data_IF_486367817621
#
_entry.id   IF_486367817621
#
_cell.length_a   1.000
_cell.length_b   1.000
_cell.length_c   1.000
_cell.angle_alpha   90.00
_cell.angle_beta   90.00
_cell.angle_gamma   90.00
#
_symmetry.space_group_name_H-M   'P 1'
#
loop_
_entity.id
_entity.type
_entity.pdbx_description
1 polymer ?
#
# COMPACT_ATOMS: atom_id res chain seq x y z
N UNK A 1 10.85 -14.90 -53.28
CA UNK A 1 9.66 -14.48 -51.85
C UNK A 1 10.30 -13.49 -51.38
N UNK A 2 9.42 -12.43 -51.09
CA UNK A 2 10.23 -11.15 -50.60
C UNK A 2 10.39 -11.75 -48.71
N UNK A 3 11.55 -11.70 -48.08
CA UNK A 3 11.60 -12.12 -46.90
C UNK A 3 11.15 -10.95 -45.96
N UNK A 4 10.51 -11.68 -44.91
CA UNK A 4 9.46 -10.66 -43.51
C UNK A 4 10.80 -10.17 -43.11
N UNK A 5 10.54 -8.90 -43.17
CA UNK A 5 11.40 -8.48 -41.92
C UNK A 5 10.59 -8.27 -40.72
N UNK A 6 11.93 -8.58 -39.93
CA UNK A 6 11.61 -9.09 -38.28
C UNK A 6 10.90 -7.72 -37.46
N UNK A 7 9.44 -8.03 -37.17
CA UNK A 7 9.19 -6.70 -36.47
C UNK A 7 10.06 -6.85 -34.87
N UNK A 8 10.58 -5.43 -34.60
CA UNK A 8 11.66 -5.37 -33.65
C UNK A 8 9.93 -5.21 -32.84
N UNK A 9 10.35 -5.26 -31.34
CA UNK A 9 9.74 -5.62 -29.94
C UNK A 9 9.24 -3.99 -30.07
N UNK A 10 7.85 -4.18 -29.84
CA UNK A 10 7.10 -2.71 -29.78
C UNK A 10 7.74 -2.27 -28.49
N UNK A 11 8.23 -0.78 -28.38
CA UNK A 11 8.36 -0.55 -26.96
C UNK A 11 7.17 0.34 -26.66
N UNK A 12 7.18 0.16 -25.57
CA UNK A 12 6.03 0.42 -24.73
C UNK A 12 5.65 1.92 -25.00
N UNK A 13 5.04 2.61 -25.98
CA UNK A 13 4.76 3.68 -25.94
C UNK A 13 3.83 4.11 -24.29
N UNK A 14 4.26 5.40 -23.57
CA UNK A 14 3.19 5.98 -22.47
C UNK A 14 1.68 5.52 -23.22
N UNK A 15 0.77 4.83 -22.25
CA UNK A 15 -0.02 4.67 -22.60
C UNK A 15 -1.26 6.04 -23.19
N UNK A 16 -1.85 5.82 -23.73
CA UNK A 16 -2.55 7.00 -24.95
C UNK A 16 -3.43 7.40 -23.62
N UNK A 17 -3.67 8.75 -23.68
CA UNK A 17 -4.37 9.36 -22.59
C UNK A 17 -5.87 8.85 -22.78
N UNK A 18 -6.46 8.84 -21.27
CA UNK A 18 -7.57 8.02 -21.40
C UNK A 18 -9.02 9.02 -22.14
N UNK A 19 -9.74 8.40 -22.88
CA UNK A 19 -10.89 8.95 -23.44
C UNK A 19 -11.65 9.87 -22.13
N UNK A 20 -11.59 11.11 -22.08
CA UNK A 20 -12.82 11.59 -21.16
C UNK A 20 -14.00 11.48 -21.64
N UNK A 21 -14.88 11.03 -23.17
CA UNK A 21 -16.11 10.88 -23.18
C UNK A 21 -16.14 9.20 -22.96
N UNK A 22 -15.16 8.61 -22.51
CA UNK A 22 -15.20 6.97 -21.88
C UNK A 22 -16.49 6.97 -20.70
N UNK A 23 -17.66 6.08 -20.94
CA UNK A 23 -18.12 5.65 -19.96
C UNK A 23 -17.65 5.57 -18.83
N UNK A 24 -18.29 6.11 -18.05
CA UNK A 24 -17.91 6.26 -16.19
C UNK A 24 -18.12 4.51 -15.75
N UNK A 25 -17.06 4.15 -15.28
CA UNK A 25 -17.73 2.88 -14.96
C UNK A 25 -17.64 3.01 -13.43
N UNK A 26 -18.22 1.95 -12.84
CA UNK A 26 -18.24 1.71 -10.88
C UNK A 26 -16.92 1.55 -10.77
N UNK A 27 -16.41 1.90 -9.60
CA UNK A 27 -15.33 1.75 -8.69
C UNK A 27 -15.30 -0.09 -8.55
N UNK A 28 -13.96 -0.14 -8.98
CA UNK A 28 -13.54 -1.88 -8.87
C UNK A 28 -13.62 -2.08 -7.31
N UNK A 29 -13.56 -3.26 -6.87
CA UNK A 29 -13.29 -3.56 -5.48
C UNK A 29 -11.05 -3.65 -5.18
N UNK A 30 -11.05 -2.88 -4.61
CA UNK A 30 -9.57 -2.22 -4.40
C UNK A 30 -8.94 -2.97 -3.08
N UNK A 31 -9.59 -4.01 -2.37
CA UNK A 31 -9.46 -3.93 -0.87
C UNK A 31 -9.33 -5.83 -0.56
N UNK A 32 -10.35 -6.19 -1.32
CA UNK A 32 -10.76 -7.85 -0.86
C UNK A 32 -10.26 -8.72 -2.54
N UNK A 33 -9.04 -9.82 -2.08
CA UNK A 33 -9.24 -10.34 -3.32
C UNK A 33 -8.67 -11.70 -2.92
N UNK A 34 -8.86 -12.75 -3.95
CA UNK A 34 -9.17 -14.12 -3.77
C UNK A 34 -7.81 -14.45 -4.71
N UNK A 35 -6.97 -15.55 -4.17
CA UNK A 35 -5.57 -15.30 -4.58
C UNK A 35 -5.52 -16.62 -5.44
N UNK A 36 -5.61 -16.88 -6.60
CA UNK A 36 -4.50 -18.19 -7.24
C UNK A 36 -3.28 -18.78 -6.77
N UNK A 37 -2.80 -19.92 -6.55
CA UNK A 37 -1.48 -20.08 -6.30
C UNK A 37 -0.64 -19.15 -6.85
N UNK A 38 0.43 -18.93 -6.12
CA UNK A 38 1.63 -18.14 -7.04
C UNK A 38 1.08 -16.73 -7.26
N UNK A 39 -0.07 -16.22 -7.27
CA UNK A 39 -0.44 -14.88 -8.30
C UNK A 39 0.19 -14.29 -7.05
N UNK A 40 0.91 -12.90 -7.84
CA UNK A 40 1.28 -12.44 -7.02
C UNK A 40 1.20 -10.08 -7.47
N UNK A 41 -0.01 -10.46 -8.82
CA UNK A 41 -0.30 -9.44 -8.64
C UNK A 41 -1.90 -9.32 -8.09
N UNK A 42 -2.44 -8.38 -7.77
CA UNK A 42 -3.91 -8.38 -7.22
C UNK A 42 -4.65 -6.90 -7.43
N UNK A 43 -5.79 -6.50 -8.07
CA UNK A 43 -6.48 -5.45 -8.58
C UNK A 43 -5.97 -4.61 -9.93
N UNK A 44 -6.59 -3.64 -10.33
CA UNK A 44 -6.44 -3.06 -12.02
C UNK A 44 -6.24 -2.06 -11.92
N UNK A 45 -5.47 -1.13 -12.61
CA UNK A 45 -5.44 0.55 -13.05
C UNK A 45 -6.68 1.18 -13.35
N UNK A 46 -6.80 2.03 -12.56
CA UNK A 46 -8.26 2.91 -12.82
C UNK A 46 -7.81 4.15 -13.30
N UNK A 47 -8.71 4.97 -13.98
CA UNK A 47 -9.07 6.44 -14.21
C UNK A 47 -10.14 6.86 -13.84
N UNK A 48 -10.01 7.82 -13.05
CA UNK A 48 -11.30 8.78 -12.97
C UNK A 48 -11.02 10.51 -13.45
N UNK A 49 -12.12 10.59 -13.71
CA UNK A 49 -12.35 11.65 -14.58
C UNK A 49 -12.53 12.99 -13.29
N UNK A 50 -11.96 14.18 -12.58
CA UNK A 50 -11.90 14.63 -11.54
C UNK A 50 -13.54 15.57 -11.77
N UNK A 51 -14.09 15.79 -10.83
CA UNK A 51 -15.11 16.81 -10.57
C UNK A 51 -14.56 17.96 -9.60
N UNK A 52 -15.24 19.00 -9.49
CA UNK A 52 -15.03 20.18 -8.80
C UNK A 52 -14.62 20.09 -7.61
N UNK A 53 -15.44 18.33 -6.64
CA UNK A 53 -14.92 18.94 -5.39
C UNK A 53 -13.73 17.73 -4.72
N UNK A 54 -13.00 17.36 -6.11
CA UNK A 54 -12.20 16.49 -5.32
C UNK A 54 -11.27 16.24 -5.45
N UNK A 55 -10.74 15.88 -4.32
CA UNK A 55 -9.20 16.12 -4.00
C UNK A 55 -8.43 14.87 -3.80
N UNK A 56 -7.26 14.79 -3.41
CA UNK A 56 -6.52 13.71 -3.87
C UNK A 56 -6.73 12.59 -2.52
N UNK A 57 -6.89 13.29 -1.12
CA UNK A 57 -7.18 12.51 0.03
C UNK A 57 -8.75 12.14 -0.28
N UNK A 58 -9.43 12.55 -0.56
CA UNK A 58 -11.39 12.26 -0.78
C UNK A 58 -11.02 11.29 -1.86
N UNK A 59 -10.69 11.10 -3.16
CA UNK A 59 -10.42 10.02 -3.69
C UNK A 59 -9.55 9.32 -3.39
N UNK A 60 -8.74 9.52 -2.49
CA UNK A 60 -7.83 8.31 -1.97
C UNK A 60 -8.29 7.51 -0.84
N UNK A 61 -9.35 8.23 -0.02
CA UNK A 61 -9.83 7.31 0.99
C UNK A 61 -11.29 6.09 0.30
N UNK A 62 -11.65 6.73 -0.37
CA UNK A 62 -12.95 5.93 -1.08
C UNK A 62 -12.40 5.07 -2.21
N UNK A 63 -11.46 5.42 -2.57
CA UNK A 63 -10.72 4.23 -3.85
C UNK A 63 -9.54 3.35 -2.61
N UNK A 64 -9.35 3.65 -1.43
CA UNK A 64 -8.20 2.60 -0.39
C UNK A 64 -7.04 3.03 -0.74
N UNK A 65 -7.16 4.23 -1.17
CA UNK A 65 -5.46 4.97 -1.47
C UNK A 65 -4.91 5.81 -0.41
N UNK A 66 -3.50 5.42 -0.67
CA UNK A 66 -3.10 6.89 0.73
C UNK A 66 -2.73 7.95 -0.73
N UNK A 67 -2.45 8.84 0.40
CA UNK A 67 -2.12 10.55 -0.33
C UNK A 67 -0.91 10.19 -1.36
N UNK A 68 0.58 9.55 -0.85
CA UNK A 68 1.89 9.79 -1.26
C UNK A 68 1.66 8.62 -2.90
N UNK A 69 0.61 7.62 -2.62
CA UNK A 69 0.69 7.03 -3.93
C UNK A 69 -0.04 7.64 -5.27
N UNK A 70 -1.13 8.39 -4.65
CA UNK A 70 -2.00 9.27 -5.36
C UNK A 70 -0.96 10.32 -5.96
N UNK A 71 -0.55 10.88 -5.07
CA UNK A 71 0.34 12.11 -5.66
C UNK A 71 1.61 11.76 -6.48
N UNK A 72 2.38 10.55 -5.82
CA UNK A 72 3.18 9.70 -7.04
C UNK A 72 2.82 9.46 -8.76
N UNK A 73 1.51 9.14 -8.61
CA UNK A 73 0.87 8.18 -9.60
C UNK A 73 0.10 9.59 -10.56
N UNK A 74 0.44 10.79 -9.86
CA UNK A 74 -0.57 11.91 -10.81
C UNK A 74 0.54 12.76 -10.80
N UNK A 75 1.76 12.68 -11.45
CA UNK A 75 2.86 13.93 -11.59
C UNK A 75 2.25 15.49 -12.38
N UNK A 76 2.07 16.86 -11.80
CA UNK A 76 1.80 17.35 -12.07
C UNK A 76 0.18 18.12 -12.05
N UNK A 77 -0.11 17.15 -11.28
CA UNK A 77 -1.78 17.29 -11.36
C UNK A 77 -2.08 18.16 -9.70
N UNK A 78 -2.77 18.84 -9.53
CA UNK A 78 -2.96 19.68 -8.24
C UNK A 78 -3.75 18.92 -7.33
N UNK A 79 -3.13 18.67 -6.31
CA UNK A 79 -3.63 17.63 -5.05
C UNK A 79 -5.25 18.17 -4.23
N UNK A 80 -5.03 19.33 -4.31
CA UNK A 80 -6.01 19.98 -4.01
C UNK A 80 -7.36 20.77 -4.80
N UNK A 81 -7.51 20.75 -6.13
CA UNK A 81 -7.98 21.32 -6.92
C UNK A 81 -7.57 20.76 -7.90
N UNK A 82 -7.75 19.18 -8.28
CA UNK A 82 -7.11 18.81 -10.11
C UNK A 82 -7.83 19.83 -11.06
N UNK A 83 -9.19 20.12 -10.81
CA UNK A 83 -9.55 21.11 -12.19
C UNK A 83 -10.90 19.55 -12.57
N UNK A 84 -11.37 20.18 -12.70
CA UNK A 84 -12.87 19.16 -13.87
C UNK A 84 -12.80 18.95 -14.82
N UNK A 85 -12.90 17.11 -15.49
CA UNK A 85 -12.57 16.90 -16.41
C UNK A 85 -10.96 16.20 -16.45
N UNK A 86 -9.84 16.19 -15.52
CA UNK A 86 -8.31 16.20 -15.38
C UNK A 86 -8.59 14.58 -14.99
N UNK A 87 -7.90 13.71 -15.90
CA UNK A 87 -7.74 12.59 -15.69
C UNK A 87 -6.73 12.25 -14.67
N UNK A 88 -7.03 11.48 -13.62
CA UNK A 88 -6.72 10.76 -12.57
C UNK A 88 -6.62 9.49 -12.54
N UNK A 89 -5.22 8.96 -12.58
CA UNK A 89 -4.95 7.71 -12.36
C UNK A 89 -4.94 7.14 -11.13
N UNK A 90 -5.47 6.43 -10.78
CA UNK A 90 -5.64 5.20 -9.78
C UNK A 90 -4.88 4.00 -9.70
N UNK A 91 -4.03 4.13 -8.55
CA UNK A 91 -2.82 2.70 -8.65
C UNK A 91 -3.01 1.91 -7.90
N UNK A 92 -4.63 1.58 -8.42
CA UNK A 92 -5.39 0.01 -7.74
C UNK A 92 -4.71 -1.65 -7.64
N UNK A 93 -3.86 -1.15 -8.63
CA UNK A 93 -3.25 -2.48 -8.91
C UNK A 93 -2.15 -2.24 -8.06
N UNK A 94 -1.28 -3.40 -7.64
CA UNK A 94 -0.47 -3.83 -6.38
C UNK A 94 0.14 -5.07 -6.49
N UNK A 95 1.48 -5.02 -6.40
CA UNK A 95 2.42 -6.63 -6.27
C UNK A 95 2.00 -6.81 -4.87
N UNK A 96 1.93 -8.00 -4.49
CA UNK A 96 2.12 -9.05 -3.14
C UNK A 96 4.18 -8.65 -2.44
N UNK A 97 3.85 -8.63 -1.66
CA UNK A 97 5.31 -8.59 -0.99
C UNK A 97 5.74 -9.87 -0.86
N UNK A 98 7.39 -10.08 -1.08
CA UNK A 98 7.43 -11.67 -1.12
C UNK A 98 8.07 -11.91 0.28
N UNK A 99 6.91 -12.42 0.68
CA UNK A 99 6.71 -12.68 2.41
C UNK A 99 5.98 -14.13 2.49
N UNK A 100 5.71 -14.81 3.62
CA UNK A 100 4.90 -15.68 3.74
C UNK A 100 3.58 -15.04 3.76
N UNK A 101 2.55 -15.72 3.01
CA UNK A 101 1.08 -15.14 3.09
C UNK A 101 0.60 -15.55 4.11
N UNK A 102 0.79 -15.02 5.41
CA UNK A 102 -0.29 -15.11 6.49
C UNK A 102 -0.08 -14.31 7.44
N UNK A 103 -1.54 -14.28 8.06
CA UNK A 103 -1.32 -12.80 9.50
C UNK A 103 -0.71 -11.39 8.72
N UNK A 104 -0.66 -10.70 9.11
CA UNK A 104 -0.23 -8.95 8.69
C UNK A 104 1.03 -9.09 8.26
N UNK A 105 1.31 -8.61 6.92
CA UNK A 105 2.31 -8.31 6.21
C UNK A 105 2.22 -6.17 6.11
N UNK A 106 3.32 -5.62 6.05
CA UNK A 106 3.73 -4.22 5.95
C UNK A 106 4.57 -3.85 5.47
N UNK A 107 4.41 -3.84 4.04
CA UNK A 107 5.77 -3.32 3.26
C UNK A 107 6.02 -1.40 3.95
N UNK A 108 6.65 -1.06 4.04
CA UNK A 108 6.71 -0.01 4.87
C UNK A 108 7.22 1.71 3.93
N UNK A 109 7.58 0.67 2.95
CA UNK A 109 8.09 1.76 1.62
C UNK A 109 6.84 2.27 0.51
N UNK A 110 6.22 1.17 0.62
CA UNK A 110 4.87 0.91 -0.02
C UNK A 110 3.66 1.89 0.74
N UNK A 111 4.03 2.05 2.05
CA UNK A 111 2.86 2.84 3.25
C UNK A 111 1.73 1.43 2.65
N UNK A 112 1.58 0.14 2.92
CA UNK A 112 0.22 -0.71 2.62
C UNK A 112 0.69 -2.05 3.19
N UNK A 113 -0.85 -2.09 3.92
CA UNK A 113 -0.78 -3.68 4.65
C UNK A 113 -1.65 -4.16 3.93
N UNK A 114 -1.44 -5.52 3.88
CA UNK A 114 -1.82 -7.17 4.09
C UNK A 114 -2.03 -7.73 4.85
N UNK A 115 -3.40 -8.69 4.69
CA UNK A 115 -4.18 -9.21 5.70
C UNK A 115 -4.22 -10.48 4.94
N UNK A 116 -3.50 -11.69 4.97
CA UNK A 116 -3.72 -12.97 4.38
C UNK A 116 -4.30 -13.65 5.77
N UNK A 117 -5.35 -14.36 4.98
CA UNK A 117 -6.50 -14.99 5.65
C UNK A 117 -6.32 -16.65 4.69
N UNK A 118 -6.54 -17.17 5.20
CA UNK A 118 -7.21 -18.64 4.50
C UNK A 118 -8.02 -19.42 5.52
N UNK A 119 -9.10 -18.67 4.40
CA UNK A 119 -10.80 -19.92 4.06
C UNK A 119 -11.14 -20.69 4.09
N UNK A 120 -12.10 -21.63 4.50
CA UNK A 120 -13.03 -22.49 4.47
C UNK A 120 -14.26 -22.25 3.27
N UNK A 121 -14.52 -22.27 2.12
CA UNK A 121 -15.57 -21.67 1.17
C UNK A 121 -16.99 -22.23 1.66
N UNK A 122 -17.81 -21.39 2.42
CA UNK A 122 -19.40 -21.58 2.87
C UNK A 122 -19.76 -22.94 2.33
N UNK A 123 -19.51 -23.27 0.51
CA UNK A 123 -19.88 -24.61 0.22
C UNK A 123 -19.58 -25.51 0.60
N UNK A 124 -19.99 -26.63 1.93
CA UNK A 124 -19.11 -27.91 2.42
C UNK A 124 -18.56 -28.50 1.40
N UNK A 125 -17.04 -28.49 1.47
CA UNK A 125 -16.45 -29.33 0.79
C UNK A 125 -15.45 -28.58 -0.42
N UNK A 126 -15.72 -27.25 -0.61
CA UNK A 126 -14.32 -26.27 -1.14
C UNK A 126 -12.64 -26.53 -0.81
N UNK A 127 -12.18 -26.37 -1.33
CA UNK A 127 -10.26 -26.10 -1.07
C UNK A 127 -10.41 -25.15 -0.32
N UNK A 128 -9.70 -24.99 0.53
CA UNK A 128 -9.41 -23.39 1.25
C UNK A 128 -8.53 -22.55 0.07
N UNK A 129 -9.40 -21.22 0.61
CA UNK A 129 -8.99 -20.18 -0.56
C UNK A 129 -8.33 -19.28 0.07
N UNK A 130 -7.20 -18.86 -0.49
CA UNK A 130 -6.02 -17.91 -0.01
C UNK A 130 -6.51 -16.49 -0.20
N UNK A 131 -6.98 -15.72 0.54
CA UNK A 131 -7.52 -14.33 0.40
C UNK A 131 -6.55 -13.35 1.15
N UNK A 132 -6.47 -12.09 0.83
CA UNK A 132 -5.60 -10.89 0.71
C UNK A 132 -6.92 -9.30 0.73
N UNK A 133 -6.89 -9.17 1.74
CA UNK A 133 -7.06 -7.54 2.26
C UNK A 133 -5.99 -6.64 2.43
N UNK A 134 -6.00 -5.37 1.50
CA UNK A 134 -5.01 -4.46 1.45
C UNK A 134 -5.24 -2.98 1.54
N UNK A 135 -4.95 -2.67 2.76
CA UNK A 135 -4.82 -1.25 3.29
C UNK A 135 -4.16 -0.02 3.12
N UNK A 136 -3.91 1.05 2.64
CA UNK A 136 -2.55 1.84 2.74
C UNK A 136 -2.69 2.24 4.23
N UNK A 137 -1.50 2.84 4.81
CA UNK A 137 -1.20 3.42 5.96
C UNK A 137 -0.13 4.43 6.03
N UNK A 138 -0.55 5.21 6.91
CA UNK A 138 0.32 6.23 7.50
C UNK A 138 1.46 5.83 8.46
N UNK A 139 2.87 5.74 8.30
CA UNK A 139 4.10 5.71 8.56
C UNK A 139 4.77 6.96 9.52
N UNK A 140 5.80 6.27 10.53
CA UNK A 140 6.75 7.28 11.33
C UNK A 140 7.10 8.40 10.29
N UNK A 141 7.44 9.11 10.84
CA UNK A 141 8.01 10.21 9.76
C UNK A 141 9.45 10.51 9.90
N UNK A 142 10.21 10.85 9.74
CA UNK A 142 11.98 10.62 9.59
C UNK A 142 12.10 11.30 11.43
N UNK A 143 13.33 10.50 12.13
CA UNK A 143 13.46 10.46 13.46
C UNK A 143 12.78 9.19 14.15
N UNK A 144 11.57 9.16 13.69
CA UNK A 144 10.39 8.02 14.62
C UNK A 144 9.85 6.98 13.68
N UNK A 145 11.19 6.30 13.08
CA UNK A 145 10.90 5.53 12.14
C UNK A 145 10.19 4.42 12.52
N UNK A 146 9.11 3.72 11.51
CA UNK A 146 8.72 2.03 11.84
C UNK A 146 9.54 1.22 11.71
N UNK A 147 10.01 0.48 12.58
CA UNK A 147 10.71 -0.25 12.80
C UNK A 147 10.24 -1.75 11.79
N UNK A 148 10.93 -2.26 10.88
CA UNK A 148 11.08 -3.67 10.35
C UNK A 148 11.84 -4.90 11.48
N UNK A 149 11.03 -5.67 11.04
CA UNK A 149 11.22 -7.18 11.36
C UNK A 149 9.62 -7.69 11.66
N UNK A 150 9.48 -8.76 12.67
CA UNK A 150 8.27 -9.85 12.94
C UNK A 150 7.38 -9.29 14.38
N UNK A 151 6.81 -9.31 14.48
CA UNK A 151 6.21 -9.33 15.70
C UNK A 151 4.38 -9.96 15.84
N UNK A 152 3.51 -9.28 16.90
CA UNK A 152 2.31 -10.22 16.94
C UNK A 152 1.47 -9.01 17.36
N UNK A 153 0.01 -9.50 16.91
CA UNK A 153 -1.00 -8.53 17.75
C UNK A 153 -1.52 -9.35 19.35
N UNK A 154 -0.91 -8.77 20.33
CA UNK A 154 -0.85 -9.06 21.81
C UNK A 154 -1.93 -8.53 22.42
N UNK A 155 -2.60 -7.62 22.07
CA UNK A 155 -4.11 -6.83 22.85
C UNK A 155 -4.65 -6.42 21.81
N UNK A 156 -6.12 -6.02 21.79
CA UNK A 156 -7.28 -4.98 20.89
C UNK A 156 -7.90 -4.52 21.72
N UNK A 157 -8.13 -3.26 21.74
CA UNK A 157 -8.77 -1.75 22.00
C UNK A 157 -9.90 -1.60 21.13
N UNK A 158 -10.50 -1.52 21.85
CA UNK A 158 -11.98 -0.60 21.19
C UNK A 158 -12.10 0.74 22.07
N UNK A 159 -12.27 1.88 21.35
CA UNK A 159 -12.80 3.34 22.19
C UNK A 159 -10.94 2.94 23.05
N UNK A 160 -9.82 2.96 22.17
CA UNK A 160 -8.67 2.74 23.31
C UNK A 160 -8.11 4.25 24.12
N UNK A 161 -7.32 4.41 25.03
CA UNK A 161 -7.38 5.87 25.82
C UNK A 161 -5.82 5.75 25.32
N UNK A 162 -5.37 7.09 24.70
CA UNK A 162 -3.69 7.39 24.52
C UNK A 162 -3.23 7.93 25.70
N UNK A 163 -2.57 6.88 26.22
CA UNK A 163 -0.89 7.28 27.43
C UNK A 163 -0.13 8.22 26.28
N UNK A 164 0.06 9.30 26.23
CA UNK A 164 0.83 10.43 25.59
C UNK A 164 2.23 9.59 25.71
N UNK A 165 3.11 9.46 24.71
CA UNK A 165 4.31 8.67 25.40
C UNK A 165 5.51 10.13 26.32
N UNK A 166 6.17 10.02 26.62
CA UNK A 166 7.19 11.15 26.81
C UNK A 166 7.71 12.00 26.57
N UNK A 167 8.51 11.44 25.44
CA UNK A 167 9.02 11.80 24.38
C UNK A 167 7.84 12.80 23.42
N UNK A 168 6.80 12.23 22.98
CA UNK A 168 5.89 12.91 21.96
C UNK A 168 5.81 14.48 22.83
N UNK A 169 5.17 13.98 24.61
CA UNK A 169 5.01 15.12 25.49
C UNK A 169 5.76 16.73 25.66
N UNK A 170 7.14 15.85 25.64
CA UNK A 170 8.41 17.00 25.36
C UNK A 170 8.28 18.01 24.13
N UNK A 171 8.12 17.00 22.95
CA UNK A 171 8.25 17.69 21.76
C UNK A 171 6.76 18.69 21.31
N UNK A 172 5.79 18.54 22.00
CA UNK A 172 4.61 19.47 22.05
C UNK A 172 4.62 20.47 23.08
N UNK A 173 5.53 20.54 24.07
CA UNK A 173 5.96 21.32 24.73
C UNK A 173 7.49 22.37 24.25
N UNK A 174 7.91 22.36 23.84
CA UNK A 174 8.98 22.48 23.48
C UNK A 174 8.15 23.37 21.88
N UNK A 175 7.07 23.26 21.64
CA UNK A 175 6.82 23.46 20.43
C UNK A 175 5.80 24.72 21.31
N UNK A 176 5.24 24.89 22.19
CA UNK A 176 4.53 25.52 22.86
C UNK A 176 2.61 25.23 22.85
N UNK A 177 2.73 23.86 22.08
CA UNK A 177 1.15 23.22 22.17
C UNK A 177 1.43 22.13 23.23
N UNK A 178 1.26 22.35 24.31
CA UNK A 178 1.81 20.97 25.57
C UNK A 178 0.39 19.87 25.45
N UNK A 179 0.76 18.72 25.45
CA UNK A 179 -0.09 17.34 25.79
C UNK A 179 -0.76 17.43 27.21
N UNK A 180 -1.66 16.80 27.07
CA UNK A 180 -2.02 15.85 28.50
C UNK A 180 -0.98 14.44 28.51
N UNK A 181 -1.15 13.95 29.67
CA UNK A 181 -0.71 12.60 29.61
C UNK A 181 -1.82 11.78 29.49
N UNK A 182 -2.54 12.00 29.38
CA UNK A 182 -3.79 11.05 29.08
C UNK A 182 -4.89 11.34 28.42
N UNK A 183 -5.30 11.24 26.66
CA UNK A 183 -6.35 11.39 26.13
C UNK A 183 -7.46 10.76 26.16
N UNK A 184 -8.28 10.52 26.80
CA UNK A 184 -9.40 9.69 27.06
C UNK A 184 -10.55 9.34 25.52
N UNK A 185 -10.78 8.18 25.51
CA UNK A 185 -11.59 7.92 24.19
C UNK A 185 -12.68 9.22 23.50
N UNK A 186 -12.87 9.13 22.27
CA UNK A 186 -13.56 10.12 21.83
C UNK A 186 -13.07 10.48 20.23
N UNK A 187 -13.46 11.91 19.53
CA UNK A 187 -13.38 11.99 18.34
C UNK A 187 -11.86 13.22 18.13
N UNK A 188 -11.79 13.53 19.53
CA UNK A 188 -10.14 13.96 19.47
C UNK A 188 -9.06 13.31 19.98
N UNK A 189 -9.31 11.75 19.83
CA UNK A 189 -8.31 10.96 20.21
C UNK A 189 -7.37 10.50 18.93
N UNK A 190 -5.93 10.53 18.81
CA UNK A 190 -5.36 10.15 17.52
C UNK A 190 -5.34 8.76 17.40
N UNK A 191 -5.42 7.99 18.14
CA UNK A 191 -5.82 6.46 17.78
C UNK A 191 -7.08 5.96 17.19
N UNK A 192 -8.31 6.76 17.18
CA UNK A 192 -9.53 6.76 16.68
C UNK A 192 -10.12 5.78 17.35
N UNK A 193 -10.79 5.28 17.23
CA UNK A 193 -11.63 4.14 17.16
C UNK A 193 -11.16 2.57 17.92
N UNK A 194 -10.19 2.32 17.48
CA UNK A 194 -9.58 0.81 17.31
C UNK A 194 -8.30 0.92 17.22
N UNK A 195 -7.40 0.13 18.29
CA UNK A 195 -6.03 -0.06 18.02
C UNK A 195 -5.68 -1.40 18.80
N UNK A 196 -4.54 -2.15 17.82
CA UNK A 196 -4.02 -3.00 18.11
C UNK A 196 -2.79 -3.20 18.71
N UNK A 197 -2.23 -3.61 19.46
CA UNK A 197 -0.90 -3.47 20.54
C UNK A 197 -0.20 -4.64 19.71
N UNK A 198 1.11 -3.95 19.26
CA UNK A 198 2.55 -5.08 18.96
C UNK A 198 3.14 -5.75 19.93
N UNK A 199 3.43 -6.82 19.99
CA UNK A 199 4.66 -7.06 20.67
C UNK A 199 5.59 -5.93 20.35
N UNK A 200 6.07 -5.43 19.26
CA UNK A 200 7.46 -4.40 19.46
C UNK A 200 6.73 -3.21 20.35
N UNK A 201 7.57 -2.85 21.29
CA UNK A 201 7.17 -1.95 22.46
C UNK A 201 7.08 -0.42 21.74
N UNK A 202 5.82 -0.31 22.20
CA UNK A 202 5.04 1.03 21.99
C UNK A 202 4.95 1.05 20.56
N UNK A 203 4.82 0.52 19.64
CA UNK A 203 3.82 0.36 18.38
C UNK A 203 2.71 -0.31 18.45
N UNK A 204 1.52 0.48 17.84
CA UNK A 204 0.51 0.24 17.39
C UNK A 204 -0.12 0.18 15.84
N UNK A 205 -1.17 -0.95 15.51
CA UNK A 205 -1.68 -0.63 14.00
C UNK A 205 -3.10 -0.30 14.76
N UNK A 206 -3.63 1.32 14.22
CA UNK A 206 -4.16 2.01 14.88
C UNK A 206 -5.36 2.61 13.56
N UNK A 207 -6.56 3.26 14.41
CA UNK A 207 -7.19 4.41 13.18
C UNK A 207 -6.53 5.76 13.53
N UNK A 208 -7.58 6.78 13.35
CA UNK A 208 -6.96 8.19 12.85
C UNK A 208 -8.01 8.69 13.14
N UNK A 209 -7.89 9.82 14.08
CA UNK A 209 -8.62 10.92 13.81
C UNK A 209 -8.33 12.07 12.74
N UNK A 210 -7.29 12.03 12.15
CA UNK A 210 -7.14 12.79 10.76
C UNK A 210 -6.51 11.83 9.76
N UNK A 211 -7.51 11.22 9.00
CA UNK A 211 -7.39 10.37 7.80
C UNK A 211 -6.99 11.08 6.63
N UNK A 212 -6.54 12.48 6.59
CA UNK A 212 -6.11 12.83 5.63
C UNK A 212 -4.43 12.43 5.52
N UNK A 213 -3.74 12.15 6.95
CA UNK A 213 -2.25 11.33 7.09
C UNK A 213 -2.40 10.35 6.50
N UNK A 214 -2.97 9.56 6.14
CA UNK A 214 -2.94 8.28 5.73
C UNK A 214 -2.41 7.64 4.62
N UNK A 215 -0.81 7.03 4.39
CA UNK A 215 -0.40 6.94 3.12
C UNK A 215 0.72 8.65 3.40
N UNK A 216 0.94 8.59 4.19
CA UNK A 216 2.23 9.80 4.32
C UNK A 216 3.30 9.34 5.68
N UNK A 217 4.18 9.81 5.89
CA UNK A 217 5.38 9.56 7.13
C UNK A 217 4.68 11.05 7.99
N UNK A 218 3.61 10.25 8.99
CA UNK A 218 2.85 11.63 9.46
C UNK A 218 2.72 11.20 11.25
N UNK A 219 3.17 9.55 11.61
CA UNK A 219 2.88 9.44 13.00
C UNK A 219 4.30 8.99 13.93
N UNK A 220 4.40 9.27 15.10
CA UNK A 220 5.62 8.70 15.56
C UNK A 220 5.77 7.63 15.86
N UNK A 221 5.92 6.62 14.70
CA UNK A 221 6.25 5.21 14.01
C UNK A 221 5.30 4.54 14.47
N UNK A 222 3.35 4.73 15.10
CA UNK A 222 2.87 3.86 14.67
C UNK A 222 2.19 3.67 13.66
N UNK A 223 1.49 2.82 12.81
CA UNK A 223 0.83 2.11 11.66
C UNK A 223 -0.50 2.28 12.05
N UNK A 224 -1.06 3.27 10.91
CA UNK A 224 -2.31 4.51 10.93
C UNK A 224 -3.32 4.10 9.99
N UNK A 225 -4.01 3.61 10.21
CA UNK A 225 -5.49 3.08 8.96
C UNK A 225 -6.01 4.00 8.82
N UNK A 226 -6.99 3.98 7.57
CA UNK A 226 -8.69 5.24 7.45
C UNK A 226 -9.18 4.19 9.00
N UNK A 227 -10.19 5.31 9.26
CA UNK A 227 -11.23 4.86 9.96
C UNK A 227 -11.92 3.45 9.98
N UNK A 228 -12.38 3.54 8.80
CA UNK A 228 -13.27 2.43 8.49
C UNK A 228 -12.29 0.74 8.19
N UNK A 229 -10.93 1.36 7.65
CA UNK A 229 -10.51 0.20 7.43
C UNK A 229 -9.70 -0.47 8.52
N UNK A 230 -9.61 0.09 9.88
CA UNK A 230 -9.31 -0.64 11.14
C UNK A 230 -10.12 -0.95 11.89
N UNK A 231 -11.72 -0.53 11.50
CA UNK A 231 -12.86 -1.10 11.76
C UNK A 231 -12.93 -2.80 11.21
N UNK A 232 -12.88 -2.62 10.09
CA UNK A 232 -12.68 -4.07 9.55
C UNK A 232 -11.79 -4.81 10.08
N UNK A 233 -10.45 -4.45 9.79
CA UNK A 233 -9.47 -5.20 10.17
C UNK A 233 -9.23 -5.99 11.89
N UNK A 234 -9.71 -4.50 12.94
CA UNK A 234 -10.13 -5.29 13.76
C UNK A 234 -10.71 -6.34 13.84
N UNK A 235 -12.05 -6.35 13.30
CA UNK A 235 -13.36 -7.36 13.18
C UNK A 235 -13.00 -8.65 13.11
N UNK A 236 -11.28 -8.52 12.10
CA UNK A 236 -10.84 -10.05 11.71
C UNK A 236 -9.93 -10.49 12.34
N UNK A 237 -9.14 -9.84 12.90
CA UNK A 237 -7.36 -10.01 13.47
C UNK A 237 -7.91 -10.82 14.29
N UNK A 238 -6.82 -12.16 14.86
CA UNK A 238 -7.37 -12.32 16.20
C UNK A 238 -5.74 -11.87 16.89
N UNK A 239 -5.81 -12.46 18.62
CA UNK A 239 -4.62 -12.09 19.38
C UNK A 239 -4.13 -13.14 18.84
N UNK A 240 -2.58 -12.94 18.98
CA UNK A 240 -1.03 -13.48 18.61
C UNK A 240 -1.05 -13.91 16.78
N UNK A 241 -1.87 -12.93 15.89
CA UNK A 241 -1.76 -12.75 14.44
C UNK A 241 -0.86 -12.81 14.10
N UNK A 242 0.40 -13.37 13.45
CA UNK A 242 1.63 -12.42 13.16
C UNK A 242 1.70 -11.49 12.10
N UNK A 243 2.37 -10.76 12.68
CA UNK A 243 2.85 -9.14 11.75
C UNK A 243 3.99 -9.18 11.44
N UNK A 244 4.43 -8.66 9.94
CA UNK A 244 5.64 -8.71 9.42
C UNK A 244 5.66 -7.09 8.76
N UNK A 245 7.34 -7.14 8.82
CA UNK A 245 7.10 -5.33 8.95
C UNK A 245 8.36 -5.73 7.98
N UNK A 246 7.75 -5.35 6.68
CA UNK A 246 9.42 -4.97 5.55
C UNK A 246 9.78 -4.44 4.80
N UNK A 247 10.81 -4.18 4.36
CA UNK A 247 11.52 -2.90 3.89
C UNK A 247 11.49 -3.38 2.39
N UNK A 248 10.72 -3.61 1.60
CA UNK A 248 10.68 -4.15 -0.10
C UNK A 248 10.16 -2.63 -1.21
N UNK A 249 11.42 -1.88 -1.02
CA UNK A 249 11.00 -0.62 -1.92
C UNK A 249 10.41 -1.42 -3.49
N UNK A 250 11.24 -2.27 -3.94
CA UNK A 250 11.18 -2.96 -5.44
C UNK A 250 10.15 -4.33 -5.21
N UNK A 251 9.50 -4.30 -5.96
CA UNK A 251 8.64 -5.61 -5.88
C UNK A 251 8.42 -6.04 -7.68
N UNK A 252 8.62 -7.18 -8.05
CA UNK A 252 7.97 -7.59 -9.48
C UNK A 252 7.39 -8.78 -9.32
N UNK A 253 6.22 -8.97 -10.32
CA UNK A 253 5.83 -10.30 -10.36
C UNK A 253 5.20 -10.60 -12.27
N UNK A 254 5.44 -11.66 -12.03
CA UNK A 254 5.09 -12.03 -13.45
C UNK A 254 3.24 -12.27 -13.37
N UNK A 255 2.65 -11.75 -14.48
CA UNK A 255 1.11 -12.20 -14.40
C UNK A 255 0.74 -12.01 -16.27
N UNK A 256 -0.04 -13.03 -16.53
CA UNK A 256 -0.91 -12.87 -17.77
C UNK A 256 0.27 -12.59 -19.17
N UNK A 257 1.30 -13.27 -18.71
CA UNK A 257 2.40 -13.38 -20.15
C UNK A 257 3.20 -11.95 -19.91
N UNK A 258 3.08 -10.80 -19.15
CA UNK A 258 3.95 -9.77 -18.58
C UNK A 258 4.45 -10.20 -17.28
N UNK A 259 5.91 -8.88 -17.68
CA UNK A 259 6.66 -8.91 -16.44
C UNK A 259 6.00 -7.20 -15.65
N UNK A 260 6.16 -7.28 -14.31
CA UNK A 260 5.72 -6.38 -13.64
C UNK A 260 6.41 -5.67 -12.99
N UNK A 261 7.25 -4.07 -12.78
CA UNK A 261 7.70 -4.16 -11.63
C UNK A 261 6.97 -2.66 -10.85
N UNK A 262 6.89 -2.70 -9.77
CA UNK A 262 6.50 -1.87 -8.86
C UNK A 262 7.90 -0.82 -8.13
N UNK A 263 7.40 0.35 -8.00
CA UNK A 263 9.30 0.99 -7.02
C UNK A 263 8.07 2.09 -6.11
N UNK A 264 9.01 1.76 -5.56
CA UNK A 264 8.74 3.02 -4.06
C UNK A 264 9.60 3.23 -3.62
N UNK A 265 9.38 4.92 -3.36
CA UNK A 265 10.92 5.58 -2.86
C UNK A 265 11.07 4.96 -1.41
N UNK A 266 12.53 4.80 -1.67
CA UNK A 266 13.33 4.02 -0.01
C UNK A 266 12.79 5.08 0.98
N UNK A 267 12.71 4.40 2.40
CA UNK A 267 12.84 4.91 3.21
C UNK A 267 14.43 6.45 3.83
N UNK A 268 14.27 7.44 3.71
CA UNK A 268 14.88 8.77 4.05
C UNK A 268 16.48 8.22 4.81
N UNK A 269 16.12 7.33 5.80
CA UNK A 269 17.10 6.64 6.80
C UNK A 269 17.77 5.14 6.06
N UNK A 270 17.75 5.21 4.73
CA UNK A 270 17.59 3.54 4.14
C UNK A 270 18.51 4.02 3.20
N UNK A 271 19.53 3.31 2.81
CA UNK A 271 20.74 3.09 1.71
C UNK A 271 20.01 1.88 1.09
N UNK A 272 19.78 2.44 -0.39
CA UNK A 272 19.21 1.35 -1.19
C UNK A 272 19.64 1.74 -2.83
N UNK A 273 20.57 0.22 -3.73
CA UNK A 273 20.61 0.22 -4.86
C UNK A 273 19.28 -0.33 -5.90
N UNK A 274 18.28 0.51 -6.05
CA UNK A 274 17.57 0.74 -6.53
C UNK A 274 17.40 -0.36 -8.39
N UNK A 275 18.25 0.14 -8.87
CA UNK A 275 18.92 -0.72 -10.39
C UNK A 275 19.16 -1.90 -10.01
N UNK A 276 19.99 -2.37 -8.97
CA UNK A 276 19.85 -3.69 -8.71
C UNK A 276 19.23 -4.44 -7.64
N UNK A 277 18.14 -3.88 -6.78
CA UNK A 277 17.43 -4.24 -6.23
C UNK A 277 15.83 -4.50 -7.51
N UNK A 278 16.00 -4.28 -8.59
CA UNK A 278 15.34 -4.02 -9.50
C UNK A 278 15.47 -5.55 -10.20
N UNK A 279 16.82 -5.47 -10.97
CA UNK A 279 17.45 -6.89 -11.55
C UNK A 279 17.27 -7.71 -10.77
N UNK A 280 17.40 -7.81 -9.18
CA UNK A 280 17.29 -9.13 -7.99
C UNK A 280 15.46 -9.44 -8.56
N UNK A 281 14.67 -8.76 -8.14
CA UNK A 281 13.40 -8.89 -8.23
C UNK A 281 12.62 -9.15 -9.53
N UNK A 282 12.93 -8.71 -10.77
CA UNK A 282 12.82 -9.06 -11.75
C UNK A 282 13.18 -10.63 -12.30
N UNK A 283 14.81 -10.71 -11.86
CA UNK A 283 15.05 -12.51 -11.93
C UNK A 283 14.32 -13.41 -11.17
N UNK A 284 13.79 -12.84 -9.65
CA UNK A 284 12.93 -13.86 -8.95
C UNK A 284 11.60 -13.79 -9.46
N UNK A 285 11.02 -12.83 -9.93
CA UNK A 285 9.79 -13.09 -10.82
C UNK A 285 9.92 -14.29 -11.94
N UNK A 286 10.91 -14.01 -12.75
CA UNK A 286 10.95 -14.90 -13.94
C UNK A 286 11.54 -16.22 -13.21
N UNK A 287 12.18 -16.54 -12.40
CA UNK A 287 12.38 -17.45 -12.26
C UNK A 287 10.96 -18.37 -11.43
N UNK A 288 10.03 -17.50 -10.92
CA UNK A 288 8.95 -18.33 -10.17
C UNK A 288 7.51 -18.64 -11.62
N UNK A 289 7.81 -17.67 -12.18
CA UNK A 289 7.12 -17.74 -13.55
C UNK A 289 7.08 -19.55 -14.73
N UNK A 290 8.67 -19.75 -14.60
CA UNK A 290 9.42 -21.21 -14.87
C UNK A 290 8.86 -20.88 -16.64
N UNK A 291 8.78 -21.68 -17.42
CA UNK A 291 8.97 -21.59 -18.51
C UNK A 291 7.79 -21.15 -19.64
N UNK A 292 6.55 -20.28 -18.72
CA UNK A 292 6.34 -18.75 -19.29
C UNK A 292 7.12 -17.66 -19.37
N UNK A 293 8.28 -17.43 -19.04
CA UNK A 293 8.99 -16.67 -19.44
C UNK A 293 10.35 -16.48 -20.08
N UNK A 294 10.32 -17.45 -21.20
CA UNK A 294 12.03 -18.11 -21.59
C UNK A 294 12.11 -16.76 -22.63
N UNK A 295 11.27 -15.95 -23.12
CA UNK A 295 11.12 -15.52 -23.95
C UNK A 295 10.90 -13.65 -23.60
N UNK A 296 10.51 -13.21 -22.73
CA UNK A 296 10.25 -11.97 -22.01
C UNK A 296 11.36 -11.17 -22.48
N UNK A 297 11.34 -9.69 -22.94
CA UNK A 297 12.30 -8.81 -23.10
C UNK A 297 11.99 -7.75 -22.06
N UNK A 298 13.52 -7.81 -21.46
CA UNK A 298 13.27 -6.95 -20.47
C UNK A 298 13.59 -4.88 -21.01
N UNK A 299 12.90 -4.25 -20.78
CA UNK A 299 12.94 -2.74 -21.39
C UNK A 299 13.76 -2.30 -19.97
N UNK A 300 15.08 -2.09 -20.34
CA UNK A 300 16.04 -1.45 -19.61
C UNK A 300 15.85 0.15 -19.64
N UNK A 301 15.36 0.41 -20.51
CA UNK A 301 14.73 2.02 -20.50
C UNK A 301 14.11 2.28 -19.70
N UNK A 302 13.02 1.25 -19.68
CA UNK A 302 11.90 1.39 -18.34
C UNK A 302 11.74 1.30 -17.32
N UNK A 303 13.28 0.33 -16.67
CA UNK A 303 13.87 0.30 -15.33
C UNK A 303 14.15 1.54 -15.45
N UNK A 304 15.30 2.11 -15.73
CA UNK A 304 15.96 3.58 -15.78
C UNK A 304 15.38 4.67 -15.32
N UNK A 305 14.37 4.39 -15.73
CA UNK A 305 13.25 5.70 -15.62
C UNK A 305 12.12 5.46 -14.47
N UNK A 306 11.85 4.25 -13.99
CA UNK A 306 11.35 3.96 -12.84
C UNK A 306 12.01 4.47 -11.33
N UNK A 307 13.60 3.87 -11.69
CA UNK A 307 14.35 3.84 -10.09
C UNK A 307 15.20 5.04 -9.99
N UNK A 308 14.90 6.21 -10.72
CA UNK A 308 15.24 7.77 -10.87
C UNK A 308 14.69 8.60 -10.91
#
# INVERSE_FOLDING_TARGET
MPAREPVGPAVATAPAQPDPAAPRLAPLETRHFELAPQQALVGETQVLFARHENTFSAIGRQYNLGYEEMRRANPGVDQWLPGEGTPIYLPTQTILPETPRTGIVINVPAMRLFYFTTEKPAAAGGPEVLKVATHPVGIGTEGWATPFGEAKVVEKARDPTWYVPASVRKEHAERGDPLPRIVPPGPDNPLGKFAMTLTLPGYLIHGTNKPAGVGMRSSHGCIRLYPEDIEALFGRVARGTAVRLVNQPVLAAWHDGQLYLEVHPPLAEETHDLVAEADAALSRALERAGAGAAAVVIDRAAIEKIVT
#
